data_IF_581541364381
#
_entry.id   IF_581541364381
#
_cell.length_a   1.000
_cell.length_b   1.000
_cell.length_c   1.000
_cell.angle_alpha   90.00
_cell.angle_beta   90.00
_cell.angle_gamma   90.00
#
_symmetry.space_group_name_H-M   'P 1'
#
loop_
_entity.id
_entity.type
_entity.pdbx_description
1 polymer ?
#
# COMPACT_ATOMS: atom_id res chain seq x y z
N UNK A 1 7.62 -22.72 -12.79
CA UNK A 1 7.11 -21.97 -13.85
C UNK A 1 6.96 -20.24 -12.06
N UNK A 2 6.23 -20.61 -11.31
CA UNK A 2 6.23 -19.42 -11.00
C UNK A 2 7.71 -18.31 -10.27
N UNK A 3 8.19 -18.92 -9.79
CA UNK A 3 9.51 -18.79 -10.03
C UNK A 3 10.56 -17.62 -11.32
N UNK A 4 10.36 -17.98 -11.88
CA UNK A 4 10.66 -17.50 -13.28
C UNK A 4 10.06 -16.30 -13.58
N UNK A 5 8.66 -15.94 -13.64
CA UNK A 5 7.53 -15.11 -13.56
C UNK A 5 7.93 -13.95 -12.58
N UNK A 6 8.66 -14.77 -11.64
CA UNK A 6 8.50 -13.23 -10.31
C UNK A 6 10.39 -13.13 -10.61
N UNK A 7 10.95 -13.80 -10.99
CA UNK A 7 12.55 -13.19 -11.61
C UNK A 7 12.58 -12.27 -12.98
N UNK A 8 11.71 -12.44 -13.51
CA UNK A 8 11.50 -11.71 -14.63
C UNK A 8 11.65 -10.03 -14.78
N UNK A 9 13.21 -9.55 -15.48
CA UNK A 9 13.48 -8.60 -15.73
C UNK A 9 13.44 -7.63 -16.69
N UNK A 10 12.46 -8.09 -17.53
CA UNK A 10 12.31 -7.90 -18.97
C UNK A 10 11.25 -6.60 -18.81
N UNK A 11 10.60 -5.96 -17.69
CA UNK A 11 9.96 -4.84 -17.91
C UNK A 11 10.53 -4.40 -16.56
N UNK A 12 10.20 -2.52 -16.73
CA UNK A 12 10.35 -2.04 -15.46
C UNK A 12 9.52 -1.84 -14.63
N UNK A 13 9.71 -1.38 -13.37
CA UNK A 13 8.58 -1.22 -12.19
C UNK A 13 7.29 -0.50 -11.99
N UNK A 14 7.72 0.71 -12.99
CA UNK A 14 6.69 1.40 -13.45
C UNK A 14 6.31 1.87 -15.46
N UNK A 15 5.46 2.32 -15.96
CA UNK A 15 5.39 2.64 -17.08
C UNK A 15 4.34 3.80 -17.47
N UNK A 16 4.43 4.50 -18.36
CA UNK A 16 3.98 5.92 -18.95
C UNK A 16 4.18 6.92 -18.10
N UNK A 17 5.71 6.89 -17.33
CA UNK A 17 5.85 7.95 -15.80
C UNK A 17 5.60 7.48 -14.60
N UNK A 18 4.44 6.91 -13.92
CA UNK A 18 5.16 6.52 -12.51
C UNK A 18 3.28 5.83 -12.41
N UNK A 19 2.63 4.89 -13.69
CA UNK A 19 2.02 3.92 -13.48
C UNK A 19 2.69 2.61 -12.99
N UNK A 20 2.70 1.57 -11.83
CA UNK A 20 3.35 0.69 -11.26
C UNK A 20 2.38 -0.53 -12.24
N UNK A 21 3.99 -1.37 -12.50
CA UNK A 21 3.93 -2.50 -12.77
C UNK A 21 3.32 -3.35 -11.67
N UNK A 22 1.96 -3.92 -12.14
CA UNK A 22 1.61 -5.12 -10.52
C UNK A 22 1.60 -6.31 -11.25
N UNK A 23 2.16 -7.03 -12.40
CA UNK A 23 2.34 -8.40 -12.77
C UNK A 23 2.86 -9.31 -11.41
N UNK A 24 3.65 -8.88 -10.89
CA UNK A 24 4.45 -9.49 -9.83
C UNK A 24 3.27 -10.01 -8.55
N UNK A 25 2.83 -8.53 -8.39
CA UNK A 25 1.96 -9.14 -7.18
C UNK A 25 0.40 -9.95 -7.98
N UNK A 26 0.66 -9.57 -8.83
CA UNK A 26 -0.76 -10.59 -9.16
C UNK A 26 -0.03 -11.98 -9.59
N UNK A 27 1.54 -12.15 -9.68
CA UNK A 27 1.40 -13.95 -9.82
C UNK A 27 1.30 -14.07 -8.42
N UNK A 28 1.85 -13.77 -7.16
CA UNK A 28 1.89 -13.71 -5.56
C UNK A 28 0.71 -14.35 -5.73
N UNK A 29 -0.71 -13.37 -5.94
CA UNK A 29 -2.21 -13.28 -5.27
C UNK A 29 -2.59 -14.66 -5.61
N UNK A 30 -2.99 -14.79 -7.21
CA UNK A 30 -3.38 -16.10 -7.95
C UNK A 30 -2.89 -17.16 -7.62
N UNK A 31 -1.15 -17.11 -7.45
CA UNK A 31 -0.40 -18.52 -6.67
C UNK A 31 -0.73 -18.66 -5.37
N UNK A 32 -1.03 -18.03 -4.95
CA UNK A 32 -1.36 -18.11 -3.49
C UNK A 32 -3.39 -18.25 -3.00
N UNK A 33 -4.03 -18.30 -4.30
CA UNK A 33 -5.10 -18.35 -4.27
C UNK A 33 -5.68 -19.67 -4.88
N UNK A 34 -4.26 -20.69 -5.07
CA UNK A 34 -3.99 -21.98 -6.10
C UNK A 34 -4.84 -22.02 -7.23
N UNK A 35 -4.52 -20.77 -7.92
CA UNK A 35 -4.71 -20.91 -9.59
C UNK A 35 -3.32 -21.41 -10.33
N UNK A 36 -3.56 -22.30 -11.61
CA UNK A 36 -2.65 -23.06 -11.67
C UNK A 36 -1.43 -22.42 -12.67
N UNK A 37 -0.08 -22.67 -12.60
CA UNK A 37 0.56 -21.56 -13.28
C UNK A 37 0.93 -21.59 -14.60
N UNK A 38 -0.31 -22.37 -15.53
CA UNK A 38 -0.29 -22.07 -16.94
C UNK A 38 -1.21 -21.05 -16.73
N UNK A 39 -2.14 -20.68 -15.71
CA UNK A 39 -3.66 -19.63 -15.97
C UNK A 39 -2.70 -18.34 -15.37
N UNK A 40 -2.03 -18.78 -14.40
CA UNK A 40 -1.09 -17.26 -14.05
C UNK A 40 -0.06 -16.95 -15.03
N UNK A 41 0.70 -17.59 -16.03
CA UNK A 41 0.97 -17.19 -17.48
C UNK A 41 0.21 -16.78 -18.09
N UNK A 42 -0.41 -17.13 -18.76
CA UNK A 42 -1.32 -16.22 -19.53
C UNK A 42 -1.81 -15.09 -19.06
N UNK A 43 -2.25 -14.77 -17.89
CA UNK A 43 -2.58 -13.52 -17.07
C UNK A 43 -1.26 -12.91 -17.32
N UNK A 44 0.08 -13.31 -16.62
CA UNK A 44 1.01 -12.54 -16.64
C UNK A 44 1.29 -11.72 -18.25
N UNK A 45 1.19 -12.90 -19.43
CA UNK A 45 1.56 -12.44 -20.79
C UNK A 45 0.51 -11.37 -21.29
N UNK A 46 -0.53 -11.62 -21.50
CA UNK A 46 -1.56 -10.73 -21.27
C UNK A 46 -1.46 -9.31 -21.03
N UNK A 47 -1.15 -9.38 -19.46
CA UNK A 47 -1.06 -8.19 -18.86
C UNK A 47 0.33 -7.39 -19.13
N UNK A 48 1.44 -7.92 -19.33
CA UNK A 48 2.63 -7.30 -19.92
C UNK A 48 2.10 -6.78 -21.20
N UNK A 49 1.55 -7.11 -21.90
CA UNK A 49 1.25 -6.60 -23.23
C UNK A 49 0.48 -5.70 -23.77
N UNK A 50 -0.60 -5.94 -22.81
CA UNK A 50 -2.04 -4.82 -22.35
C UNK A 50 -2.43 -4.81 -20.82
N UNK A 51 -2.16 -3.86 -20.45
CA UNK A 51 -2.35 -3.36 -19.08
C UNK A 51 -4.03 -2.69 -19.37
N UNK A 52 -4.73 -2.81 -18.02
CA UNK A 52 -5.74 -2.16 -18.04
C UNK A 52 -6.40 -0.69 -18.41
N UNK A 53 -4.52 0.06 -18.58
CA UNK A 53 -4.76 1.48 -19.25
C UNK A 53 -4.51 1.56 -20.64
N UNK A 54 -4.87 -0.43 -21.53
CA UNK A 54 -4.52 0.04 -22.73
C UNK A 54 -3.07 0.11 -23.44
N UNK A 55 -2.07 0.31 -22.31
CA UNK A 55 -0.59 -0.21 -22.48
C UNK A 55 0.22 -1.05 -22.24
N UNK A 56 1.26 -1.65 -22.88
CA UNK A 56 2.12 -2.65 -22.41
C UNK A 56 3.16 -2.22 -21.81
N UNK A 57 3.41 -2.76 -20.73
CA UNK A 57 4.60 -2.89 -20.14
C UNK A 57 5.94 -2.49 -20.81
N UNK A 58 6.94 -1.36 -19.87
CA UNK A 58 7.58 -0.79 -20.72
C UNK A 58 9.16 -1.58 -20.48
N UNK A 59 10.55 -1.41 -20.92
CA UNK A 59 11.44 -2.72 -21.00
C UNK A 59 12.46 -1.53 -19.64
N UNK A 60 13.41 -2.17 -18.75
CA UNK A 60 14.21 -0.84 -18.04
C UNK A 60 14.67 0.26 -18.74
N UNK A 61 14.76 0.88 -17.94
CA UNK A 61 15.17 2.27 -18.16
C UNK A 61 16.56 2.57 -17.99
N UNK A 62 17.10 3.37 -18.91
CA UNK A 62 19.16 3.51 -18.65
C UNK A 62 19.24 3.81 -17.77
N UNK A 63 20.82 3.55 -16.87
CA UNK A 63 21.01 3.96 -15.98
C UNK A 63 21.95 5.45 -16.06
N UNK A 64 21.48 6.54 -15.25
CA UNK A 64 21.52 8.17 -15.11
C UNK A 64 23.03 8.12 -14.42
N UNK A 65 22.91 7.51 -13.05
CA UNK A 65 23.66 7.29 -11.78
C UNK A 65 23.81 6.01 -11.43
N UNK A 66 25.37 5.86 -10.65
CA UNK A 66 25.48 4.63 -9.22
C UNK A 66 25.42 4.67 -8.58
N UNK A 67 24.84 4.07 -7.57
CA UNK A 67 24.21 4.02 -6.64
C UNK A 67 24.89 3.08 -5.50
N UNK A 68 25.24 3.99 -4.61
CA UNK A 68 26.67 3.01 -3.43
C UNK A 68 26.22 3.51 -2.46
N UNK A 69 26.67 3.04 -0.97
CA UNK A 69 26.31 3.44 0.19
C UNK A 69 26.94 5.12 0.51
N UNK A 70 27.73 5.06 0.04
CA UNK A 70 27.78 6.81 0.33
C UNK A 70 26.76 7.60 -0.13
N UNK A 71 26.13 7.25 -1.13
CA UNK A 71 25.10 8.29 -1.96
C UNK A 71 23.34 7.64 -2.15
N UNK A 72 23.34 6.79 -1.69
CA UNK A 72 21.84 5.99 -2.23
C UNK A 72 20.66 7.25 -0.92
N UNK A 73 20.93 7.43 0.01
CA UNK A 73 20.16 8.29 0.63
C UNK A 73 20.15 9.79 -0.81
N UNK A 74 20.43 9.97 -0.87
CA UNK A 74 20.89 11.35 -1.68
C UNK A 74 19.82 11.04 -3.46
N UNK A 75 19.91 9.92 -3.44
CA UNK A 75 18.79 9.75 -4.57
C UNK A 75 17.52 9.10 -3.92
N UNK A 76 17.04 9.35 -2.75
CA UNK A 76 15.28 8.63 -2.26
C UNK A 76 14.56 10.00 -3.04
N UNK A 77 13.87 8.99 -3.38
CA UNK A 77 12.10 9.80 -3.75
C UNK A 77 12.54 10.61 -5.09
N UNK A 78 13.67 10.56 -5.62
CA UNK A 78 14.20 11.14 -6.78
C UNK A 78 13.76 10.44 -8.46
N UNK A 79 13.04 9.62 -7.97
CA UNK A 79 12.68 8.12 -9.20
C UNK A 79 13.77 8.37 -10.17
N UNK A 80 14.80 7.95 -10.02
CA UNK A 80 16.06 8.00 -11.35
C UNK A 80 16.44 6.49 -10.50
N UNK A 81 17.29 5.76 -11.68
CA UNK A 81 18.15 5.23 -11.72
C UNK A 81 18.05 3.41 -11.05
N UNK A 82 16.37 3.27 -11.29
CA UNK A 82 15.89 1.87 -10.24
C UNK A 82 16.44 1.08 -10.20
N UNK A 83 16.75 0.71 -11.82
CA UNK A 83 18.01 -0.75 -11.70
C UNK A 83 19.39 -0.54 -10.86
N UNK A 84 19.87 0.27 -10.92
CA UNK A 84 21.03 1.00 -9.61
C UNK A 84 20.73 0.71 -7.83
N UNK A 85 19.65 1.04 -7.86
CA UNK A 85 19.04 0.71 -6.71
C UNK A 85 18.75 -1.03 -6.57
N UNK A 86 18.77 -1.78 -7.63
CA UNK A 86 18.78 -3.09 -7.84
C UNK A 86 19.78 -4.01 -7.41
N UNK A 87 20.79 -2.66 -8.24
CA UNK A 87 22.58 -3.52 -8.31
C UNK A 87 22.74 -3.41 -6.77
N UNK A 88 23.15 -2.52 -6.52
CA UNK A 88 23.03 -1.81 -4.61
C UNK A 88 22.52 -2.85 -3.57
N UNK A 89 21.27 -3.33 -4.18
CA UNK A 89 20.47 -3.89 -2.56
C UNK A 89 20.98 -5.13 -2.61
N UNK A 90 21.14 -5.92 -3.75
CA UNK A 90 21.75 -7.07 -4.43
C UNK A 90 23.17 -7.67 -3.43
N UNK A 91 23.95 -6.15 -4.08
CA UNK A 91 25.14 -6.54 -3.08
C UNK A 91 25.47 -6.59 -1.87
N UNK A 92 24.00 -5.40 -1.22
CA UNK A 92 24.38 -5.34 0.07
C UNK A 92 23.43 -6.88 0.47
N UNK A 93 22.86 -7.20 0.35
CA UNK A 93 22.13 -9.06 0.54
C UNK A 93 23.24 -9.85 0.38
N UNK A 94 24.00 -10.19 -0.86
CA UNK A 94 24.78 -11.10 -1.15
C UNK A 94 26.28 -10.90 0.05
N UNK A 95 26.34 -9.43 0.52
CA UNK A 95 27.45 -9.40 1.99
C UNK A 95 26.48 -9.84 2.96
N UNK A 96 25.78 -9.08 3.23
CA UNK A 96 24.89 -9.39 4.72
C UNK A 96 23.85 -9.93 5.17
N UNK A 97 23.34 -10.70 4.34
CA UNK A 97 21.98 -11.35 4.08
C UNK A 97 20.77 -10.63 3.98
N UNK A 98 19.62 -10.89 4.22
CA UNK A 98 18.47 -10.06 3.71
C UNK A 98 17.88 -9.78 5.01
N UNK A 99 17.97 -10.50 6.06
CA UNK A 99 17.70 -9.98 7.52
C UNK A 99 18.65 -8.83 8.12
N UNK A 100 19.89 -8.85 8.26
CA UNK A 100 20.92 -7.46 8.66
C UNK A 100 20.73 -6.60 7.49
N UNK A 101 19.96 -6.99 6.21
CA UNK A 101 20.05 -5.58 5.03
C UNK A 101 18.70 -4.76 5.66
N UNK A 102 17.61 -5.96 6.20
CA UNK A 102 16.44 -5.36 6.47
C UNK A 102 16.47 -4.51 8.17
N UNK A 103 17.19 -5.32 8.90
CA UNK A 103 17.47 -4.29 9.96
C UNK A 103 18.02 -2.60 9.75
N UNK A 104 19.12 -2.52 8.41
CA UNK A 104 20.15 -1.34 8.40
C UNK A 104 19.01 -0.36 8.05
N UNK A 105 18.04 -0.81 6.47
CA UNK A 105 17.94 0.16 5.49
C UNK A 105 16.41 0.35 6.15
N UNK A 106 15.22 -0.34 6.54
CA UNK A 106 14.06 -0.18 7.09
C UNK A 106 13.46 0.61 7.50
N UNK A 107 14.34 1.08 8.95
CA UNK A 107 14.17 2.16 9.62
C UNK A 107 14.37 3.76 8.79
N UNK A 108 15.00 3.92 7.66
CA UNK A 108 14.81 5.06 6.24
C UNK A 108 13.61 5.06 5.68
N UNK A 109 13.49 3.65 4.92
CA UNK A 109 12.53 3.24 4.24
C UNK A 109 11.18 2.98 4.57
N UNK A 110 10.69 2.55 5.69
CA UNK A 110 9.47 2.75 6.20
C UNK A 110 9.18 4.65 6.28
N UNK A 111 9.69 5.30 6.69
CA UNK A 111 9.00 6.39 5.86
C UNK A 111 8.73 7.10 4.95
N UNK A 112 9.08 6.37 3.85
CA UNK A 112 8.68 6.29 3.06
C UNK A 112 7.81 5.46 1.78
N UNK A 113 6.93 4.30 3.44
CA UNK A 113 6.14 3.73 2.60
C UNK A 113 4.89 4.30 1.54
N UNK A 114 4.53 4.89 1.87
CA UNK A 114 3.15 5.79 1.06
C UNK A 114 3.42 6.24 -0.55
N UNK A 115 4.88 6.24 -0.44
CA UNK A 115 5.12 6.92 -1.86
C UNK A 115 5.19 5.44 -2.76
N UNK A 116 5.15 6.12 -4.46
CA UNK A 116 3.62 5.59 -4.99
C UNK A 116 2.72 4.42 -4.58
N UNK A 117 1.64 5.46 -4.17
CA UNK A 117 1.06 4.76 -3.62
C UNK A 117 0.83 3.66 -2.97
N UNK A 118 2.06 3.79 -2.35
CA UNK A 118 2.32 2.18 -1.20
C UNK A 118 3.07 1.37 -2.24
N UNK A 119 2.79 1.57 -3.31
CA UNK A 119 3.78 0.26 -4.45
C UNK A 119 4.87 -0.46 -3.67
N UNK A 120 5.64 0.03 -3.72
CA UNK A 120 7.12 -0.36 -3.12
C UNK A 120 7.19 -0.86 -1.98
N UNK A 121 6.04 -0.37 -0.89
CA UNK A 121 5.91 -1.31 0.51
C UNK A 121 5.66 -2.65 0.29
N UNK A 122 4.22 -2.65 -1.02
CA UNK A 122 3.25 -3.64 -1.59
C UNK A 122 4.30 -5.00 -1.45
N UNK A 123 4.64 -4.18 -2.55
CA UNK A 123 6.54 -5.65 -3.40
C UNK A 123 7.40 -5.94 -2.54
N UNK A 124 7.80 -5.30 -1.51
CA UNK A 124 8.51 -6.11 -0.24
C UNK A 124 7.68 -6.90 0.27
N UNK A 125 6.99 -6.43 0.84
CA UNK A 125 6.24 -7.46 2.05
C UNK A 125 5.69 -8.42 1.50
N UNK A 126 5.03 -8.28 0.20
CA UNK A 126 4.33 -9.56 -0.45
C UNK A 126 5.83 -10.39 -1.19
N UNK A 127 6.85 -9.74 -1.52
CA UNK A 127 8.37 -10.52 -1.33
C UNK A 127 9.06 -11.55 -0.44
N UNK A 128 8.51 -10.80 0.76
CA UNK A 128 9.26 -11.19 2.41
C UNK A 128 7.81 -12.43 2.72
N UNK A 129 6.90 -11.82 2.31
CA UNK A 129 5.49 -13.21 2.40
C UNK A 129 5.78 -14.59 1.80
N UNK A 130 6.54 -14.96 0.42
CA UNK A 130 7.05 -15.50 -0.30
C UNK A 130 8.32 -16.29 -0.37
N UNK A 131 8.91 -15.21 0.15
CA UNK A 131 10.83 -15.03 0.36
C UNK A 131 11.49 -15.34 -1.00
N UNK A 132 10.95 -14.33 -1.70
CA UNK A 132 11.10 -14.34 -3.11
C UNK A 132 12.69 -13.56 -3.53
N UNK A 133 13.64 -13.75 -3.34
CA UNK A 133 15.07 -13.11 -3.52
C UNK A 133 15.03 -11.85 -4.33
N UNK A 134 14.51 -11.56 -5.76
CA UNK A 134 14.98 -10.74 -6.50
C UNK A 134 14.20 -9.85 -6.22
N UNK A 135 12.61 -10.28 -5.89
CA UNK A 135 11.60 -9.59 -5.68
C UNK A 135 11.67 -8.85 -4.39
N UNK A 136 12.62 -9.58 -3.18
CA UNK A 136 12.77 -8.41 -2.10
C UNK A 136 13.79 -7.26 -2.40
N UNK A 137 14.75 -7.68 -3.32
CA UNK A 137 15.35 -6.71 -4.14
C UNK A 137 14.68 -5.14 -4.47
N UNK A 138 13.70 -5.87 -5.70
CA UNK A 138 13.14 -5.22 -6.13
C UNK A 138 12.25 -4.32 -5.18
N UNK A 139 12.00 -4.90 -4.40
CA UNK A 139 11.08 -4.27 -3.64
C UNK A 139 12.06 -3.26 -2.42
N UNK A 140 12.81 -3.74 -1.81
CA UNK A 140 14.24 -2.73 -1.39
C UNK A 140 14.08 -1.05 -2.42
N UNK A 141 14.52 -1.54 -3.64
CA UNK A 141 14.79 -0.70 -4.72
C UNK A 141 13.57 0.14 -4.85
N UNK A 142 12.45 -0.27 -5.13
CA UNK A 142 10.99 0.42 -5.29
C UNK A 142 10.79 1.05 -3.98
N UNK A 143 10.93 0.98 -3.18
CA UNK A 143 10.42 1.99 -1.81
C UNK A 143 11.58 3.18 -1.67
N UNK A 144 12.95 3.16 -2.51
CA UNK A 144 13.81 3.54 -2.44
C UNK A 144 13.96 4.32 -3.11
N UNK A 145 13.45 4.41 -4.58
CA UNK A 145 13.23 5.37 -5.96
C UNK A 145 12.25 5.74 -5.41
N UNK A 146 10.79 5.51 -5.17
CA UNK A 146 9.29 6.01 -5.19
C UNK A 146 9.49 7.07 -3.64
N UNK A 147 10.37 7.32 -2.88
CA UNK A 147 10.32 7.39 -1.43
C UNK A 147 9.70 8.51 -1.11
N UNK A 148 8.21 9.01 -0.45
CA UNK A 148 7.77 10.33 0.02
C UNK A 148 7.44 10.27 1.84
N UNK A 149 8.28 10.96 2.16
CA UNK A 149 8.64 10.75 3.68
C UNK A 149 7.10 10.60 4.48
N UNK A 150 6.33 10.47 5.74
CA UNK A 150 5.27 10.58 6.01
C UNK A 150 5.19 11.49 7.02
N UNK A 151 6.47 11.52 7.73
CA UNK A 151 7.08 12.23 9.07
C UNK A 151 6.73 11.56 10.16
N UNK A 152 6.47 10.50 10.19
CA UNK A 152 6.21 9.85 11.43
C UNK A 152 6.76 10.38 12.91
N UNK A 153 8.00 10.56 12.64
CA UNK A 153 8.76 11.25 13.59
C UNK A 153 7.75 12.67 14.27
N UNK A 154 7.36 13.35 13.39
CA UNK A 154 6.43 14.55 14.14
C UNK A 154 5.46 14.11 15.23
N UNK A 155 4.99 12.75 14.88
CA UNK A 155 3.96 12.21 15.43
C UNK A 155 4.45 11.89 17.30
N UNK A 156 3.26 12.63 18.33
CA UNK A 156 3.35 12.02 19.81
C UNK A 156 1.72 11.52 20.51
N UNK A 157 2.29 10.99 21.52
CA UNK A 157 0.95 10.67 21.86
C UNK A 157 0.17 11.42 22.93
N UNK A 158 -1.14 11.59 22.44
CA UNK A 158 -2.19 12.40 22.92
C UNK A 158 -2.66 11.73 23.68
N UNK A 159 -2.79 11.75 25.25
CA UNK A 159 -3.58 11.47 25.97
C UNK A 159 -5.83 11.99 26.49
N UNK A 160 -5.42 13.34 25.90
CA UNK A 160 -6.55 13.75 25.45
C UNK A 160 -7.73 12.83 24.54
N UNK A 161 -7.17 12.73 23.86
CA UNK A 161 -7.92 12.03 22.36
C UNK A 161 -8.55 10.51 23.14
N UNK A 162 -8.76 9.76 24.00
CA UNK A 162 -9.40 8.87 24.81
C UNK A 162 -9.69 7.76 24.13
N UNK A 163 -9.31 7.35 22.90
CA UNK A 163 -9.23 6.46 21.51
C UNK A 163 -9.19 5.25 22.53
N UNK A 164 -10.00 4.08 22.82
CA UNK A 164 -9.49 2.97 23.54
C UNK A 164 -9.00 2.33 22.42
N UNK A 165 -9.28 2.06 20.91
CA UNK A 165 -8.67 0.84 20.19
C UNK A 165 -8.93 2.00 19.24
N UNK A 166 -8.76 0.97 17.21
CA UNK A 166 -8.23 1.16 16.69
C UNK A 166 -9.88 1.92 16.19
N UNK A 167 -11.14 1.26 16.21
CA UNK A 167 -12.36 1.51 16.04
C UNK A 167 -12.62 2.89 16.69
N UNK A 168 -12.46 3.28 17.51
CA UNK A 168 -12.58 4.56 18.27
C UNK A 168 -11.71 6.03 17.48
N UNK A 169 -10.66 5.65 17.43
CA UNK A 169 -10.04 6.67 16.45
C UNK A 169 -10.36 6.84 15.18
N UNK A 170 -10.95 5.54 14.56
CA UNK A 170 -11.54 6.19 12.95
C UNK A 170 -12.48 6.70 13.29
N UNK A 171 -13.55 6.38 14.56
CA UNK A 171 -14.94 6.90 14.69
C UNK A 171 -14.67 8.57 15.20
N UNK A 172 -13.79 8.89 15.75
CA UNK A 172 -13.24 10.26 16.37
C UNK A 172 -12.94 10.48 15.26
N UNK A 173 -12.17 10.55 14.12
CA UNK A 173 -11.43 11.38 13.16
C UNK A 173 -12.64 11.25 11.29
N UNK A 174 -13.57 10.17 11.69
CA UNK A 174 -14.65 10.30 10.94
C UNK A 174 -15.32 11.42 11.58
N UNK A 175 -15.58 11.89 12.38
CA UNK A 175 -16.49 13.17 13.25
C UNK A 175 -15.73 14.34 13.21
N UNK A 176 -14.17 14.26 13.34
CA UNK A 176 -13.73 15.54 13.00
C UNK A 176 -14.03 16.20 11.35
N UNK A 177 -13.52 15.12 10.64
CA UNK A 177 -14.16 15.72 9.12
C UNK A 177 -15.55 15.69 9.02
N UNK A 178 -16.64 15.51 9.72
CA UNK A 178 -17.80 15.49 9.59
C UNK A 178 -17.88 17.11 10.00
N UNK A 179 -17.67 17.40 11.14
CA UNK A 179 -17.53 18.41 12.02
C UNK A 179 -16.95 19.33 10.82
N UNK A 180 -15.96 19.31 10.62
CA UNK A 180 -14.60 21.03 9.66
C UNK A 180 -14.60 20.42 8.33
N UNK A 181 -15.31 19.45 7.79
CA UNK A 181 -15.55 19.29 6.18
C UNK A 181 -14.78 20.30 5.50
N UNK A 182 -15.51 21.77 5.25
CA UNK A 182 -15.08 22.70 4.65
C UNK A 182 -13.81 23.23 4.68
N UNK A 183 -13.34 23.46 6.22
CA UNK A 183 -11.85 23.73 6.85
C UNK A 183 -10.68 22.50 6.33
N UNK A 184 -11.30 21.50 6.09
CA UNK A 184 -10.31 20.38 5.95
C UNK A 184 -10.14 19.90 4.32
N UNK A 185 -11.15 20.85 3.91
CA UNK A 185 -11.13 21.09 2.45
C UNK A 185 -10.90 21.70 1.75
N UNK A 186 -10.80 22.46 2.21
CA UNK A 186 -9.98 23.89 1.60
C UNK A 186 -8.27 23.64 1.85
N UNK A 187 -8.17 23.31 3.25
CA UNK A 187 -6.69 23.12 3.61
C UNK A 187 -6.04 21.95 2.50
N UNK A 188 -6.92 21.14 2.15
CA UNK A 188 -6.34 20.05 1.34
C UNK A 188 -6.02 21.01 -0.16
N UNK A 189 -6.93 21.29 -0.42
CA UNK A 189 -7.19 22.28 -1.72
C UNK A 189 -5.81 23.39 -1.88
N UNK A 190 -5.53 23.79 -0.49
CA UNK A 190 -4.60 25.15 -0.57
C UNK A 190 -3.18 24.25 -1.12
N UNK A 191 -2.63 23.03 0.06
CA UNK A 191 -1.58 22.07 -0.51
C UNK A 191 -1.37 22.22 -1.67
N UNK A 192 -2.18 21.41 -2.40
CA UNK A 192 -2.59 21.10 -4.12
C UNK A 192 -2.05 22.43 -5.12
N UNK A 193 -2.49 23.46 -4.27
CA UNK A 193 -2.78 24.48 -5.71
C UNK A 193 -1.83 25.41 -4.91
N UNK A 194 -0.74 25.66 -3.81
CA UNK A 194 0.04 26.11 -4.04
C UNK A 194 1.87 25.89 -4.26
N UNK A 195 2.12 26.15 -5.48
CA UNK A 195 3.80 25.81 -5.78
C UNK A 195 4.93 26.09 -4.75
N UNK A 196 4.73 27.15 -4.23
CA UNK A 196 5.76 27.85 -3.42
C UNK A 196 5.61 27.28 -2.00
N UNK A 197 5.68 26.40 -1.91
CA UNK A 197 5.32 25.44 -0.31
C UNK A 197 6.75 25.04 -0.16
N UNK A 198 7.29 25.02 0.81
CA UNK A 198 8.71 24.35 1.26
C UNK A 198 8.79 22.08 1.25
N UNK A 199 9.61 22.34 0.59
CA UNK A 199 9.91 20.95 0.00
C UNK A 199 8.94 20.23 -1.40
N UNK A 200 8.12 21.09 -1.49
CA UNK A 200 7.48 20.91 -3.13
C UNK A 200 8.42 20.56 -4.41
N UNK A 201 9.68 20.71 -4.23
CA UNK A 201 10.29 20.44 -5.37
C UNK A 201 11.39 19.30 -4.52
N UNK A 202 10.99 18.71 -3.55
CA UNK A 202 11.63 17.11 -3.13
C UNK A 202 10.74 16.18 -3.79
N UNK A 203 8.90 16.78 -4.49
CA UNK A 203 8.32 15.71 -5.13
C UNK A 203 8.07 15.85 -6.26
N UNK A 204 8.25 14.42 -6.77
CA UNK A 204 8.88 14.53 -8.42
C UNK A 204 7.69 15.28 -9.36
N UNK A 205 8.20 16.08 -10.18
CA UNK A 205 7.41 16.64 -11.26
C UNK A 205 6.24 15.75 -11.65
N UNK A 206 6.46 14.51 -12.20
CA UNK A 206 5.77 13.35 -13.03
C UNK A 206 4.39 13.14 -12.00
N UNK A 207 4.51 13.16 -11.09
CA UNK A 207 3.45 13.44 -10.24
C UNK A 207 2.05 13.71 -10.41
N UNK A 208 2.25 15.00 -10.60
CA UNK A 208 1.69 16.13 -11.27
C UNK A 208 0.53 15.50 -12.48
N UNK A 209 1.01 14.89 -13.47
CA UNK A 209 -0.10 14.10 -14.30
C UNK A 209 -0.98 13.27 -13.67
N UNK A 210 -0.94 12.65 -12.60
CA UNK A 210 -2.08 11.78 -11.88
C UNK A 210 -3.13 13.22 -11.24
N UNK A 211 -2.37 13.89 -10.47
CA UNK A 211 -3.31 14.57 -9.76
C UNK A 211 -3.17 14.19 -7.87
N UNK A 212 -3.69 13.13 -8.40
CA UNK A 212 -4.18 11.85 -7.04
C UNK A 212 -2.71 11.40 -6.17
N UNK A 213 -1.91 10.93 -6.95
CA UNK A 213 -0.62 10.48 -6.36
C UNK A 213 0.39 12.04 -5.66
N UNK A 214 0.13 13.19 -6.55
CA UNK A 214 0.56 14.37 -6.24
C UNK A 214 0.15 14.97 -5.23
N UNK A 215 -1.35 14.88 -4.92
CA UNK A 215 -2.25 15.07 -3.45
C UNK A 215 -1.67 14.50 -2.50
N UNK A 216 -1.74 13.51 -2.61
CA UNK A 216 -0.98 12.50 -1.18
C UNK A 216 0.13 12.94 -0.78
N UNK A 217 1.19 13.08 -1.95
CA UNK A 217 2.50 13.36 -1.57
C UNK A 217 2.78 14.71 -1.05
N UNK A 218 1.60 15.80 -1.16
CA UNK A 218 1.85 17.23 -0.87
C UNK A 218 0.93 17.11 0.61
N UNK A 219 0.28 15.86 0.98
CA UNK A 219 -0.40 15.69 2.01
C UNK A 219 1.01 15.27 2.84
N UNK A 220 1.40 14.24 2.32
CA UNK A 220 2.73 13.61 3.20
C UNK A 220 4.00 14.24 3.76
N UNK A 221 4.44 15.35 2.64
CA UNK A 221 5.29 16.30 2.93
C UNK A 221 4.89 17.17 4.18
N UNK A 222 3.85 17.84 4.28
CA UNK A 222 3.30 18.89 4.54
C UNK A 222 2.63 18.37 6.04
N UNK A 223 1.82 17.65 5.75
CA UNK A 223 1.00 16.82 7.19
C UNK A 223 -0.01 18.08 7.56
N UNK A 224 -0.41 17.33 8.86
CA UNK A 224 -1.79 18.43 9.84
C UNK A 224 -1.55 18.07 11.31
N UNK A 225 -1.60 18.73 12.30
CA UNK A 225 -1.55 18.51 13.66
C UNK A 225 -2.20 17.15 14.01
N UNK A 226 -3.93 17.23 13.24
CA UNK A 226 -4.76 16.20 13.44
C UNK A 226 -4.14 14.57 13.16
N UNK A 227 -3.14 14.50 12.10
CA UNK A 227 -2.38 13.66 11.40
C UNK A 227 -1.48 12.74 13.05
N UNK A 228 -0.87 13.82 13.54
CA UNK A 228 0.15 13.45 14.49
C UNK A 228 0.03 13.17 15.37
N UNK A 229 -1.57 13.50 16.00
CA UNK A 229 -1.97 13.38 17.34
C UNK A 229 -1.76 12.05 17.34
N UNK A 230 -1.73 10.69 17.86
CA UNK A 230 -1.24 9.54 18.18
C UNK A 230 -2.40 8.89 19.33
N UNK A 231 -3.21 8.10 19.11
CA UNK A 231 -4.17 7.30 20.11
C UNK A 231 -3.26 6.76 21.09
N UNK A 232 -3.41 6.31 22.49
CA UNK A 232 -2.57 5.76 23.39
C UNK A 232 -2.33 4.26 23.24
N UNK A 233 -3.24 3.66 22.64
CA UNK A 233 -3.63 2.03 21.84
C UNK A 233 -2.22 1.75 21.39
N UNK A 234 -1.79 2.86 20.38
CA UNK A 234 -0.39 2.52 19.55
C UNK A 234 0.41 2.13 20.58
N UNK A 235 0.67 2.57 21.34
CA UNK A 235 1.99 2.47 22.16
C UNK A 235 1.62 1.66 23.60
N UNK A 236 0.36 1.07 24.00
CA UNK A 236 0.55 0.50 25.22
C UNK A 236 -0.53 -0.86 24.88
N UNK A 237 -1.17 -0.92 23.70
CA UNK A 237 -1.92 -1.99 22.78
C UNK A 237 -0.80 -3.10 22.67
N UNK A 238 -1.23 -4.35 23.15
CA UNK A 238 -0.47 -5.66 22.23
C UNK A 238 -0.40 -5.91 20.58
N UNK A 239 1.12 -6.12 20.13
CA UNK A 239 1.00 -5.68 19.09
C UNK A 239 0.56 -6.67 17.93
N UNK A 240 0.14 -7.95 18.61
CA UNK A 240 -1.00 -8.48 17.62
C UNK A 240 -2.45 -8.18 17.52
N UNK A 241 -2.69 -7.63 19.03
CA UNK A 241 -3.94 -6.78 18.62
C UNK A 241 -4.42 -5.60 18.21
N UNK A 242 -3.38 -4.90 18.00
CA UNK A 242 -3.14 -3.87 17.18
C UNK A 242 -3.09 -4.40 15.45
N UNK A 243 -2.32 -5.31 15.16
CA UNK A 243 -2.59 -5.92 13.87
C UNK A 243 -4.24 -5.68 13.56
N UNK A 244 -4.44 -6.99 14.36
CA UNK A 244 -5.68 -7.07 14.56
C UNK A 244 -6.88 -6.23 14.23
N UNK A 245 -6.76 -5.67 15.23
CA UNK A 245 -7.49 -4.57 15.00
C UNK A 245 -7.57 -3.11 13.84
N UNK A 246 -6.07 -3.44 13.22
CA UNK A 246 -5.95 -2.27 11.92
C UNK A 246 -6.54 -2.76 10.52
N UNK A 247 -5.99 -4.44 10.69
CA UNK A 247 -6.81 -5.07 9.34
C UNK A 247 -8.76 -4.64 9.17
N UNK A 248 -9.23 -5.24 10.45
CA UNK A 248 -10.45 -4.99 10.85
C UNK A 248 -10.66 -3.38 10.88
N UNK A 249 -10.53 -2.39 10.91
CA UNK A 249 -10.50 -1.01 10.67
C UNK A 249 -10.39 -0.56 9.11
N UNK A 250 -9.08 -1.01 8.90
CA UNK A 250 -8.99 -1.03 7.59
C UNK A 250 -10.11 -1.32 6.45
N UNK A 251 -10.48 -2.76 6.92
CA UNK A 251 -11.63 -3.47 5.92
C UNK A 251 -12.86 -2.89 6.24
N UNK A 252 -13.42 -1.80 7.22
CA UNK A 252 -14.16 -1.16 7.11
C UNK A 252 -14.29 0.03 6.78
N UNK A 253 -12.99 0.61 6.35
CA UNK A 253 -12.75 1.86 5.82
C UNK A 253 -13.06 0.83 4.01
N UNK A 254 -13.05 0.19 4.25
CA UNK A 254 -13.02 0.04 2.25
C UNK A 254 -14.77 -0.71 1.60
N UNK A 255 -15.19 -1.05 3.35
CA UNK A 255 -16.12 -1.30 3.04
C UNK A 255 -17.23 -0.15 3.15
N UNK A 256 -16.91 0.68 3.55
CA UNK A 256 -17.71 1.94 3.88
C UNK A 256 -17.43 2.88 2.22
N UNK A 257 -16.58 2.55 1.73
CA UNK A 257 -17.10 2.80 0.20
C UNK A 257 -16.53 1.69 -0.51
N UNK A 258 -17.49 0.69 -1.09
CA UNK A 258 -17.06 -0.48 -1.93
C UNK A 258 -16.38 -0.29 -2.98
N UNK A 259 -14.97 -0.92 -3.73
CA UNK A 259 -14.30 -1.05 -4.60
C UNK A 259 -13.64 0.25 -5.07
N UNK A 260 -13.37 1.06 -3.56
CA UNK A 260 -12.37 2.24 -3.76
C UNK A 260 -11.21 1.95 -3.62
N UNK A 261 -10.37 2.22 -4.81
CA UNK A 261 -9.20 2.03 -5.16
C UNK A 261 -8.20 2.70 -4.42
N UNK A 262 -8.29 3.37 -3.61
CA UNK A 262 -7.15 4.15 -2.44
C UNK A 262 -7.49 3.21 -1.25
N UNK A 263 -8.22 2.70 -0.81
CA UNK A 263 -8.89 2.35 0.36
C UNK A 263 -8.51 0.61 0.04
N UNK A 264 -8.36 0.22 -1.07
CA UNK A 264 -7.88 -1.13 -1.42
C UNK A 264 -6.34 -1.05 -1.28
N UNK A 265 -5.69 -0.17 -1.84
CA UNK A 265 -4.35 0.09 -1.24
C UNK A 265 -3.99 0.09 -0.23
N UNK A 266 -4.43 0.45 0.96
CA UNK A 266 -4.50 0.44 2.10
C UNK A 266 -4.56 -0.60 2.96
N UNK A 267 -5.48 -1.60 2.43
CA UNK A 267 -5.76 -2.73 2.87
C UNK A 267 -4.36 -3.67 2.42
N UNK A 268 -4.14 -3.78 1.35
CA UNK A 268 -3.05 -4.05 0.74
C UNK A 268 -1.26 -3.77 1.14
N UNK A 269 -1.25 -2.99 1.16
CA UNK A 269 -0.33 -2.61 2.05
C UNK A 269 -0.02 -2.57 3.21
N UNK A 270 -0.79 -2.37 4.38
CA UNK A 270 -1.47 -3.05 5.45
C UNK A 270 -0.76 -4.61 5.71
N UNK A 271 -1.60 -5.29 4.52
CA UNK A 271 -0.46 -6.77 4.90
C UNK A 271 0.45 -6.77 4.66
N UNK A 272 1.45 -6.07 3.86
CA UNK A 272 2.37 -5.83 3.45
C UNK A 272 3.53 -5.29 4.58
N UNK A 273 2.97 -4.39 4.93
CA UNK A 273 3.70 -3.50 6.60
C UNK A 273 3.62 -4.79 7.79
N UNK A 274 2.75 -5.74 8.05
CA UNK A 274 2.50 -7.11 8.35
C UNK A 274 3.68 -7.70 8.20
N UNK A 275 4.02 -8.20 6.76
CA UNK A 275 5.13 -9.37 6.92
C UNK A 275 6.55 -8.54 6.27
N UNK A 276 6.33 -7.19 6.40
CA UNK A 276 7.52 -6.43 6.60
C UNK A 276 7.92 -6.40 8.41
N UNK A 277 7.23 -6.47 9.28
CA UNK A 277 7.38 -6.14 10.93
C UNK A 277 7.61 -7.55 11.14
N UNK A 278 7.11 -8.70 10.67
CA UNK A 278 8.09 -9.84 10.97
C UNK A 278 9.11 -10.35 10.98
N UNK A 279 9.89 -9.57 9.59
CA UNK A 279 10.70 -9.73 9.72
C UNK A 279 12.28 -8.71 10.06
N UNK A 280 11.57 -8.02 11.16
CA UNK A 280 12.25 -7.05 12.01
C UNK A 280 12.50 -7.79 13.04
N UNK A 281 13.03 -7.05 14.24
CA UNK A 281 13.13 -7.06 15.83
C UNK A 281 11.49 -7.06 16.32
N UNK A 282 11.32 -7.72 16.80
CA UNK A 282 9.65 -7.40 17.65
C UNK A 282 9.30 -5.83 18.53
N UNK A 283 9.88 -5.31 19.01
CA UNK A 283 10.19 -4.06 19.19
C UNK A 283 9.75 -3.06 18.15
N UNK A 284 10.21 -3.60 16.85
CA UNK A 284 9.92 -2.76 15.78
C UNK A 284 8.61 -2.67 15.59
N UNK A 285 7.86 -3.39 15.72
CA UNK A 285 6.55 -3.61 15.33
C UNK A 285 5.85 -2.25 15.36
N UNK A 286 5.76 -1.83 16.90
CA UNK A 286 5.46 -0.50 16.96
C UNK A 286 5.64 0.90 16.20
N UNK A 287 6.75 0.80 16.13
CA UNK A 287 7.15 1.91 15.37
C UNK A 287 6.58 1.59 13.93
N UNK A 288 6.17 0.49 13.38
CA UNK A 288 5.66 0.25 11.47
C UNK A 288 4.54 0.39 12.02
N UNK A 289 3.39 0.06 12.88
CA UNK A 289 2.06 0.81 13.38
C UNK A 289 1.88 2.24 13.27
N UNK A 290 2.69 2.75 14.15
CA UNK A 290 2.82 4.58 14.21
C UNK A 290 3.04 4.67 12.67
N UNK A 291 4.20 4.38 11.74
CA UNK A 291 4.34 4.95 10.50
C UNK A 291 2.97 4.77 9.52
N UNK A 292 2.49 3.00 9.99
CA UNK A 292 1.68 3.15 9.16
C UNK A 292 0.14 3.94 9.24
N UNK A 293 -0.07 4.43 11.23
CA UNK A 293 -1.31 5.04 11.31
C UNK A 293 -1.26 6.65 10.81
N UNK A 294 -0.08 6.88 10.61
CA UNK A 294 0.16 8.45 10.07
C UNK A 294 0.14 8.57 8.87
N UNK A 295 0.60 7.52 7.88
CA UNK A 295 0.63 7.49 6.30
C UNK A 295 -1.04 6.92 6.49
N UNK A 296 -1.23 6.16 6.58
CA UNK A 296 -2.73 5.91 6.60
C UNK A 296 -3.60 7.18 6.36
N UNK A 297 -3.61 8.08 7.88
CA UNK A 297 -4.58 9.26 7.91
C UNK A 297 -3.82 10.21 6.53
N UNK A 298 -2.73 10.74 6.59
CA UNK A 298 -2.27 11.83 4.90
C UNK A 298 -2.88 11.31 3.87
N UNK A 299 -3.25 9.92 3.55
CA UNK A 299 -3.94 9.34 2.18
C UNK A 299 -5.77 9.56 2.38
N UNK A 300 -6.13 8.87 3.64
CA UNK A 300 -7.50 9.03 3.71
C UNK A 300 -7.94 11.02 4.10
N UNK A 301 -6.99 11.67 4.63
CA UNK A 301 -7.13 13.17 4.56
C UNK A 301 -6.98 13.87 2.85
N UNK A 302 -6.36 13.13 2.25
CA UNK A 302 -6.45 13.17 0.32
C UNK A 302 -7.46 13.14 -0.13
N UNK A 303 -8.29 12.49 0.00
CA UNK A 303 -9.78 12.17 -0.29
C UNK A 303 -10.98 12.90 0.17
N UNK A 304 -10.58 13.99 0.46
CA UNK A 304 -11.39 15.44 1.21
C UNK A 304 -13.00 14.79 1.80
N UNK A 305 -13.03 13.13 1.05
CA UNK A 305 -14.21 12.69 1.56
C UNK A 305 -14.01 11.39 2.17
N UNK A 306 -14.19 11.43 3.52
CA UNK A 306 -14.16 10.64 4.67
C UNK A 306 -15.72 10.36 4.86
N UNK A 307 -15.79 9.01 5.14
CA UNK A 307 -17.49 8.42 5.38
C UNK A 307 -17.58 8.80 6.81
N UNK A 308 -19.20 9.14 6.92
CA UNK A 308 -19.45 9.80 8.15
C UNK A 308 -19.58 8.88 8.86
N UNK A 309 -19.59 9.09 10.48
CA UNK A 309 -19.16 8.11 11.81
C UNK A 309 -20.23 7.49 12.04
N UNK A 310 -21.79 7.93 11.84
CA UNK A 310 -22.82 6.84 11.83
C UNK A 310 -22.55 5.67 10.31
N UNK A 311 -21.99 5.84 9.17
CA UNK A 311 -22.11 4.46 8.42
C UNK A 311 -20.88 3.16 8.89
N UNK A 312 -19.85 4.11 9.70
CA UNK A 312 -18.99 3.29 10.16
C UNK A 312 -19.37 2.33 11.00
N UNK A 313 -20.10 2.91 12.38
CA UNK A 313 -20.87 2.70 13.46
C UNK A 313 -21.61 1.48 13.02
N UNK A 314 -22.56 1.36 11.77
CA UNK A 314 -23.37 1.03 11.44
C UNK A 314 -23.18 0.11 10.67
N UNK A 315 -21.69 -0.44 10.06
CA UNK A 315 -20.50 -1.33 9.50
C UNK A 315 -20.41 -1.94 10.73
N UNK A 316 -19.98 -1.42 11.52
CA UNK A 316 -19.13 -2.39 12.50
C UNK A 316 -20.48 -2.87 13.83
N UNK A 317 -21.72 -2.19 13.89
CA UNK A 317 -22.35 -3.47 14.21
C UNK A 317 -22.68 -4.36 13.19
N UNK A 318 -22.87 -4.55 11.90
CA UNK A 318 -23.23 -5.13 10.75
C UNK A 318 -22.43 -5.78 11.05
N UNK A 319 -20.75 -6.11 11.43
CA UNK A 319 -20.14 -7.22 11.29
C UNK A 319 -19.37 -7.93 12.54
N UNK A 320 -19.36 -6.85 13.75
CA UNK A 320 -18.86 -7.26 14.89
C UNK A 320 -19.26 -7.85 15.17
N UNK A 321 -18.76 -8.95 15.73
CA UNK A 321 -19.08 -10.23 16.17
C UNK A 321 -19.50 -11.66 15.21
N UNK A 322 -19.38 -11.54 13.91
CA UNK A 322 -20.02 -12.24 13.23
C UNK A 322 -18.77 -13.08 12.46
N UNK A 323 -18.84 -14.21 12.69
CA UNK A 323 -17.88 -14.96 12.21
C UNK A 323 -18.03 -16.58 11.02
N UNK A 324 -17.79 -16.76 10.39
CA UNK A 324 -18.27 -17.62 9.65
C UNK A 324 -17.94 -18.99 10.01
N UNK A 325 -19.00 -20.32 9.91
CA UNK A 325 -18.30 -21.38 10.64
C UNK A 325 -17.60 -21.86 9.71
N UNK A 326 -16.39 -22.31 10.30
CA UNK A 326 -15.26 -22.79 8.81
C UNK A 326 -15.34 -24.44 8.69
N UNK A 327 -16.13 -24.99 9.54
CA UNK A 327 -17.02 -26.25 8.73
C UNK A 327 -17.78 -26.71 7.93
N UNK A 328 -18.42 -25.74 7.80
CA UNK A 328 -19.47 -25.35 6.64
C UNK A 328 -19.02 -25.17 5.38
N UNK A 329 -19.14 -26.70 4.68
CA UNK A 329 -18.36 -26.48 3.18
C UNK A 329 -19.31 -25.34 2.32
N UNK A 330 -20.49 -24.51 2.63
CA UNK A 330 -20.69 -23.52 2.08
C UNK A 330 -19.39 -22.35 1.81
N UNK A 331 -18.84 -22.43 2.72
CA UNK A 331 -17.77 -21.20 2.93
C UNK A 331 -16.52 -21.36 1.19
N UNK A 332 -16.21 -22.79 1.02
CA UNK A 332 -15.57 -23.16 -0.14
C UNK A 332 -16.07 -23.14 -1.01
N UNK A 333 -17.41 -23.23 -1.11
CA UNK A 333 -17.99 -22.70 -2.44
C UNK A 333 -18.09 -21.55 -2.78
N UNK A 334 -18.62 -20.44 -1.84
CA UNK A 334 -18.11 -19.29 -1.88
C UNK A 334 -16.81 -18.65 -2.32
N UNK A 335 -15.71 -18.71 -1.80
CA UNK A 335 -14.40 -18.85 -1.92
C UNK A 335 -13.91 -18.98 -2.95
N UNK A 336 -14.55 -20.30 -3.83
CA UNK A 336 -14.07 -20.47 -5.36
C UNK A 336 -14.77 -19.96 -5.96
N UNK A 337 -16.02 -19.54 -5.86
CA UNK A 337 -16.57 -18.62 -6.89
C UNK A 337 -15.92 -16.82 -6.62
N UNK A 338 -15.31 -16.59 -5.84
CA UNK A 338 -14.90 -15.31 -5.45
C UNK A 338 -13.22 -15.28 -5.80
N UNK A 339 -12.55 -16.40 -6.21
CA UNK A 339 -11.06 -16.92 -6.51
C UNK A 339 -11.30 -17.08 -8.24
N UNK A 340 -12.58 -17.61 -8.79
CA UNK A 340 -13.11 -17.82 -10.13
C UNK A 340 -13.08 -16.40 -10.86
N UNK A 341 -13.69 -15.54 -10.07
CA UNK A 341 -13.93 -13.95 -10.60
C UNK A 341 -12.72 -13.57 -10.66
N UNK A 342 -12.23 -13.57 -9.11
CA UNK A 342 -10.80 -12.79 -9.54
C UNK A 342 -9.76 -12.90 -10.50
N UNK A 343 -9.59 -14.23 -11.13
CA UNK A 343 -9.01 -14.98 -11.84
C UNK A 343 -9.16 -14.35 -13.48
N UNK A 344 -10.61 -13.79 -13.88
CA UNK A 344 -10.90 -13.28 -14.97
C UNK A 344 -11.18 -12.02 -14.87
N UNK A 345 -10.67 -11.22 -13.83
CA UNK A 345 -10.60 -9.83 -13.75
C UNK A 345 -9.17 -9.22 -14.91
N UNK A 346 -9.53 -7.81 -15.48
CA UNK A 346 -8.58 -7.09 -16.02
C UNK A 346 -7.60 -6.56 -15.20
N UNK A 347 -8.51 -5.97 -14.16
CA UNK A 347 -7.73 -5.10 -13.12
C UNK A 347 -7.33 -5.91 -12.18
N UNK A 348 -5.81 -5.80 -12.03
CA UNK A 348 -5.46 -6.51 -11.59
C UNK A 348 -5.05 -6.01 -9.80
N UNK A 349 -6.00 -5.89 -8.89
CA UNK A 349 -6.26 -4.92 -7.47
C UNK A 349 -7.27 -5.74 -7.61
N UNK A 350 -8.01 -6.28 -8.79
CA UNK A 350 -8.88 -7.40 -7.52
C UNK A 350 -8.28 -8.77 -7.23
N UNK A 351 -7.64 -9.68 -8.02
CA UNK A 351 -6.54 -10.82 -7.36
C UNK A 351 -5.85 -10.46 -6.35
N UNK A 352 -5.20 -9.33 -6.06
CA UNK A 352 -4.62 -8.56 -4.53
C UNK A 352 -5.20 -8.68 -3.22
N UNK A 353 -6.75 -8.12 -3.65
CA UNK A 353 -7.59 -7.94 -2.46
C UNK A 353 -8.24 -9.22 -2.22
N UNK A 354 -8.12 -10.00 -3.16
CA UNK A 354 -9.01 -11.02 -2.84
C UNK A 354 -8.17 -12.30 -2.23
N UNK A 355 -6.77 -12.27 -2.56
CA UNK A 355 -5.85 -12.97 -1.91
C UNK A 355 -5.96 -12.22 -0.65
N UNK A 356 -5.58 -11.28 -0.03
CA UNK A 356 -5.27 -10.37 1.14
C UNK A 356 -6.36 -10.55 2.22
N UNK A 357 -7.39 -10.81 1.43
CA UNK A 357 -8.54 -10.82 2.36
C UNK A 357 -9.10 -12.36 2.85
N UNK A 358 -8.93 -13.20 1.29
CA UNK A 358 -9.12 -14.60 1.98
C UNK A 358 -7.69 -15.18 3.01
N UNK A 359 -6.33 -14.41 3.11
CA UNK A 359 -5.48 -14.77 4.37
C UNK A 359 -5.83 -14.33 5.44
N UNK A 360 -6.76 -12.83 5.80
CA UNK A 360 -7.26 -12.64 7.11
C UNK A 360 -8.46 -13.54 7.18
N UNK A 361 -9.43 -13.92 6.62
CA UNK A 361 -10.19 -14.90 6.30
C UNK A 361 -10.12 -15.91 6.85
N UNK A 362 -9.13 -16.76 6.54
CA UNK A 362 -8.71 -17.86 7.24
C UNK A 362 -7.63 -17.50 8.66
N UNK A 363 -7.01 -16.41 8.62
CA UNK A 363 -6.59 -16.50 10.25
C UNK A 363 -7.85 -16.07 11.00
N UNK A 364 -8.48 -15.56 10.86
CA UNK A 364 -9.39 -14.81 12.22
C UNK A 364 -11.23 -15.20 11.68
N UNK A 365 -11.19 -15.68 10.93
CA UNK A 365 -12.53 -15.86 10.45
C UNK A 365 -13.74 -15.19 10.27
N UNK A 366 -13.55 -13.77 10.05
CA UNK A 366 -14.18 -12.90 10.45
C UNK A 366 -15.21 -12.60 8.84
N UNK A 367 -16.53 -12.83 8.95
CA UNK A 367 -17.30 -11.98 7.66
C UNK A 367 -16.90 -11.13 7.04
N UNK A 368 -16.67 -10.28 7.73
CA UNK A 368 -16.43 -9.22 6.90
C UNK A 368 -15.35 -8.97 5.71
N UNK A 369 -14.41 -10.33 6.03
CA UNK A 369 -12.90 -10.13 5.23
C UNK A 369 -13.86 -10.76 3.83
N UNK A 370 -14.50 -12.16 3.70
CA UNK A 370 -15.36 -12.29 3.10
C UNK A 370 -16.31 -11.51 2.07
N UNK A 371 -16.96 -10.19 2.88
CA UNK A 371 -17.85 -9.54 2.35
C UNK A 371 -16.97 -8.47 1.48
N UNK A 372 -15.85 -8.12 1.96
CA UNK A 372 -14.92 -6.94 1.18
C UNK A 372 -14.30 -7.45 0.33
N UNK A 373 -14.04 -8.96 0.20
CA UNK A 373 -13.18 -10.01 -1.29
C UNK A 373 -14.39 -9.78 -1.74
N UNK A 374 -15.36 -9.69 -1.69
CA UNK A 374 -16.62 -9.40 -3.00
C UNK A 374 -16.61 -7.96 -3.96
N UNK A 375 -16.23 -6.81 -2.76
CA UNK A 375 -16.17 -5.71 -3.53
C UNK A 375 -14.99 -5.29 -4.77
N UNK A 376 -15.10 -5.51 -5.72
CA UNK A 376 -14.39 -5.04 -6.54
C UNK A 376 -14.24 -4.06 -7.06
N UNK A 377 -12.80 -3.63 -7.68
CA UNK A 377 -12.76 -1.78 -8.04
C UNK A 377 -12.51 -1.89 -9.45
N UNK A 378 -12.61 -0.80 -9.90
CA UNK A 378 -12.31 -0.76 -11.60
C UNK A 378 -11.02 -0.21 -11.89
N UNK A 379 -10.50 0.20 -13.06
CA UNK A 379 -9.44 0.78 -13.60
C UNK A 379 -9.75 2.20 -13.19
N UNK A 380 -9.58 3.23 -12.84
CA UNK A 380 -8.88 4.82 -12.48
C UNK A 380 -9.29 4.84 -14.02
N UNK A 381 -10.00 6.24 -14.85
CA UNK A 381 -9.42 6.70 -15.66
C UNK A 381 -8.54 7.70 -15.29
N UNK A 382 -7.31 7.66 -16.49
CA UNK A 382 -6.01 8.23 -16.48
C UNK A 382 -6.49 9.59 -16.82
N UNK A 383 -6.32 11.40 -16.14
CA UNK A 383 -7.07 12.16 -16.77
C UNK A 383 -5.39 12.56 -17.74
N UNK A 384 -6.03 13.86 -18.55
CA UNK A 384 -5.79 13.85 -19.95
C UNK A 384 -4.52 14.09 -20.20
N UNK A 385 -3.99 14.60 -19.00
CA UNK A 385 -2.45 14.57 -18.67
C UNK A 385 -1.04 13.66 -19.02
N UNK A 386 -2.03 12.40 -19.18
CA UNK A 386 -1.38 10.95 -19.31
C UNK A 386 -1.36 10.79 -21.04
N UNK A 387 -2.30 11.75 -21.71
CA UNK A 387 -1.87 11.41 -23.52
C UNK A 387 -0.48 12.26 -24.18
N UNK A 388 0.12 13.25 -22.84
CA UNK A 388 1.23 13.48 -23.74
C UNK A 388 2.21 12.68 -22.71
N UNK A 389 3.48 12.92 -23.39
CA UNK A 389 4.55 12.01 -22.91
C UNK A 389 4.85 12.08 -21.54
N UNK A 390 5.63 11.46 -20.67
CA UNK A 390 6.28 11.70 -19.11
C UNK A 390 7.19 12.28 -19.46
N UNK A 391 7.32 12.86 -18.26
CA UNK A 391 8.78 13.66 -17.83
C UNK A 391 9.94 12.64 -17.54
N UNK A 392 11.11 12.82 -18.29
CA UNK A 392 12.26 11.82 -17.96
C UNK A 392 13.30 11.82 -16.73
#
# INVERSE_FOLDING_TARGET
MINKLLNDRSYHIEFNGHLTNHVKHAVIALHGLGISADRIKDYYDNYAKLTPYGMGLEPPKTLKHVIDSANWKYFLGKRTSYSSYCDYFEEEIKKKGIEQVLQEYMPTLLSGWAGALTHGTIHLGWALDVDHPWMIIEGLAYMAFSSVPCHSERAFIDNSLNDKNAFDSILRMSTLWEERKVELTDWVNSLVNNENLADTDLIHPELKRSGLQYRIARILMQGHPEIYRLPVWIETQDVEESWAQLFYVITLIYLAKPGDFLFLHLVTSLFAMKNIASRLPVEESKNIIKCYWVGMLCILFSTTDLSKPAKFSALNQAYSFRQDEMTYSVWEQEWSHIIARALEEEEEHNPKLVYVMNQLWKKYGLTLYRAAANQFTNTPLLPPSFEEAPIE
#
